data_IF_211936926143
#
_entry.id   IF_211936926143
#
_cell.length_a   1.000
_cell.length_b   1.000
_cell.length_c   1.000
_cell.angle_alpha   90.00
_cell.angle_beta   90.00
_cell.angle_gamma   90.00
#
_symmetry.space_group_name_H-M   'P 1'
#
loop_
_entity.id
_entity.type
_entity.pdbx_description
1 polymer ?
#
# COMPACT_ATOMS: atom_id res chain seq x y z
N UNK A 1 5.39 23.79 -8.29
CA UNK A 1 4.11 23.30 -7.23
C UNK A 1 5.47 22.17 -7.22
N UNK A 2 6.36 21.67 -5.99
CA UNK A 2 6.85 20.20 -5.64
C UNK A 2 5.98 19.08 -5.87
N UNK A 3 6.36 18.41 -6.94
CA UNK A 3 5.03 16.95 -6.71
C UNK A 3 5.26 15.93 -6.08
N UNK A 4 4.66 15.70 -4.85
CA UNK A 4 5.02 15.13 -3.76
C UNK A 4 4.90 13.38 -4.14
N UNK A 5 5.83 12.99 -4.31
CA UNK A 5 5.88 11.31 -4.45
C UNK A 5 4.98 10.74 -3.38
N UNK A 6 4.36 9.57 -3.61
CA UNK A 6 3.18 9.16 -3.03
C UNK A 6 3.90 7.18 -3.09
N UNK A 7 4.23 7.21 -1.82
CA UNK A 7 4.51 5.71 -1.58
C UNK A 7 3.60 4.94 -0.42
N UNK A 8 2.93 3.90 -1.01
CA UNK A 8 2.22 2.84 -0.30
C UNK A 8 2.98 1.41 -0.45
N UNK A 9 2.72 0.55 0.99
CA UNK A 9 3.04 -0.35 1.01
C UNK A 9 2.00 -1.07 1.60
N UNK A 10 1.37 -1.94 1.43
CA UNK A 10 0.61 -2.85 1.54
C UNK A 10 1.07 -4.15 1.98
N UNK A 11 1.15 -4.79 3.33
CA UNK A 11 1.40 -6.13 3.17
C UNK A 11 0.26 -6.97 4.16
N UNK A 12 -1.07 -7.78 3.39
CA UNK A 12 -1.89 -8.23 3.79
C UNK A 12 -1.37 -9.58 4.53
N UNK A 13 -2.56 -10.03 5.54
CA UNK A 13 -2.10 -11.36 6.82
C UNK A 13 -1.82 -12.51 5.58
N UNK A 14 -2.91 -12.80 4.43
CA UNK A 14 -2.38 -13.91 3.68
C UNK A 14 -1.07 -14.04 3.12
N UNK A 15 -0.07 -13.31 3.45
CA UNK A 15 1.65 -12.66 2.80
C UNK A 15 1.71 -12.03 1.44
N UNK A 16 0.35 -11.63 1.12
CA UNK A 16 0.65 -10.70 -0.48
C UNK A 16 1.20 -9.07 0.44
N UNK A 17 2.15 -8.66 -0.85
CA UNK A 17 2.53 -7.23 -0.20
C UNK A 17 1.80 -6.33 -1.88
N UNK A 18 1.17 -5.74 -1.53
CA UNK A 18 1.20 -4.79 -2.54
C UNK A 18 1.91 -3.18 -2.04
N UNK A 19 2.25 -2.93 -3.39
CA UNK A 19 3.37 -1.52 -3.75
C UNK A 19 2.79 -0.50 -4.76
N UNK A 20 2.54 0.68 -4.28
CA UNK A 20 1.92 1.84 -4.87
C UNK A 20 3.08 2.94 -5.24
N UNK A 21 4.07 3.27 -5.90
CA UNK A 21 4.79 4.83 -6.31
C UNK A 21 4.35 5.46 -7.40
N UNK A 22 4.50 6.38 -7.34
CA UNK A 22 4.06 7.45 -8.11
C UNK A 22 2.91 8.70 -8.06
N UNK A 23 3.03 9.92 -9.01
CA UNK A 23 2.00 10.86 -8.19
C UNK A 23 0.65 10.59 -7.95
N UNK A 24 0.05 11.48 -6.86
CA UNK A 24 -1.22 11.01 -6.51
C UNK A 24 -2.29 10.50 -7.95
N UNK A 25 -2.89 9.26 -8.23
CA UNK A 25 -3.76 9.05 -9.40
C UNK A 25 -3.06 8.77 -10.26
N UNK A 26 -1.70 8.29 -10.29
CA UNK A 26 -0.49 7.89 -11.44
C UNK A 26 0.23 7.04 -11.02
N UNK A 27 -0.18 6.23 -9.83
CA UNK A 27 0.74 5.25 -9.13
C UNK A 27 0.97 3.76 -10.19
N UNK A 28 2.08 3.34 -10.21
CA UNK A 28 2.58 2.17 -11.11
C UNK A 28 2.18 1.23 -9.85
N UNK A 29 1.81 0.59 -9.42
CA UNK A 29 1.34 -0.77 -8.76
C UNK A 29 2.59 -2.01 -9.07
N UNK A 30 3.06 -2.68 -7.60
CA UNK A 30 4.08 -3.89 -7.63
C UNK A 30 3.25 -4.64 -6.77
N UNK A 31 3.36 -6.06 -6.70
CA UNK A 31 2.65 -7.27 -6.24
C UNK A 31 3.86 -8.32 -5.72
N UNK A 32 3.42 -8.70 -4.71
CA UNK A 32 4.56 -9.88 -3.91
C UNK A 32 4.14 -10.64 -3.06
N UNK A 33 4.45 -11.71 -2.69
CA UNK A 33 4.15 -13.05 -1.69
C UNK A 33 5.15 -13.76 -1.26
N UNK A 34 4.98 -13.32 0.41
CA UNK A 34 5.55 -13.86 1.23
C UNK A 34 5.24 -15.06 1.93
N UNK A 35 5.80 -15.73 2.66
CA UNK A 35 5.33 -16.74 3.77
C UNK A 35 4.87 -16.55 4.87
N UNK A 36 3.87 -17.03 5.67
CA UNK A 36 3.78 -16.83 6.88
C UNK A 36 4.88 -16.08 7.73
N UNK A 37 5.49 -17.07 7.90
CA UNK A 37 6.60 -16.51 8.86
C UNK A 37 7.19 -15.72 8.59
N UNK A 38 7.11 -14.98 7.73
CA UNK A 38 8.20 -13.34 7.25
C UNK A 38 7.14 -12.67 7.38
N UNK A 39 5.77 -12.94 7.08
CA UNK A 39 5.00 -11.37 8.03
C UNK A 39 4.76 -11.67 9.42
N UNK A 40 4.59 -12.78 10.15
CA UNK A 40 5.06 -12.67 11.50
C UNK A 40 6.25 -12.17 11.82
N UNK A 41 7.56 -12.31 11.10
CA UNK A 41 8.89 -11.53 11.80
C UNK A 41 8.74 -10.29 11.42
N UNK A 42 7.86 -9.75 10.23
CA UNK A 42 8.12 -8.48 9.38
C UNK A 42 6.97 -7.57 10.92
N UNK A 43 6.07 -8.33 11.09
CA UNK A 43 4.64 -7.94 12.73
C UNK A 43 5.42 -7.54 13.84
N UNK A 44 6.26 -8.41 14.07
CA UNK A 44 6.84 -8.66 15.45
C UNK A 44 7.92 -7.35 15.49
N UNK A 45 9.14 -7.27 14.32
CA UNK A 45 9.59 -6.24 13.88
C UNK A 45 9.11 -4.80 14.04
N UNK A 46 7.74 -4.40 13.43
CA UNK A 46 7.34 -3.41 13.32
C UNK A 46 6.55 -2.89 14.53
N UNK A 47 6.44 -4.28 15.59
CA UNK A 47 5.82 -3.39 17.06
C UNK A 47 6.74 -3.67 17.78
N UNK A 48 8.01 -3.62 17.38
CA UNK A 48 9.05 -4.12 18.71
C UNK A 48 9.72 -2.39 19.08
N UNK A 49 9.71 -1.25 18.59
CA UNK A 49 10.00 0.22 18.94
C UNK A 49 9.18 0.73 19.54
N UNK A 50 9.15 1.37 20.55
CA UNK A 50 8.65 2.66 21.44
C UNK A 50 8.49 3.45 20.34
N UNK A 51 7.21 3.47 19.58
CA UNK A 51 7.13 5.10 19.02
C UNK A 51 6.30 6.25 19.65
N UNK A 52 6.44 5.98 21.35
CA UNK A 52 5.90 7.48 21.79
C UNK A 52 6.61 8.45 22.31
N UNK A 53 7.98 7.98 22.19
CA UNK A 53 8.65 9.41 22.50
C UNK A 53 9.55 9.80 20.80
N UNK A 54 8.94 9.65 19.96
CA UNK A 54 9.58 10.07 18.33
C UNK A 54 8.76 10.96 17.75
N UNK A 55 8.05 11.88 18.39
CA UNK A 55 8.04 13.30 18.07
C UNK A 55 8.55 14.56 17.75
N UNK A 56 8.94 14.39 16.58
CA UNK A 56 9.54 15.27 16.07
C UNK A 56 11.44 15.13 15.55
N UNK A 57 11.92 14.77 14.89
CA UNK A 57 13.24 14.58 15.04
C UNK A 57 13.75 16.36 14.62
N UNK A 58 14.70 16.47 15.77
CA UNK A 58 15.01 17.87 15.93
C UNK A 58 15.95 18.77 14.93
N UNK A 59 15.40 19.53 14.61
CA UNK A 59 15.40 20.27 13.46
C UNK A 59 16.48 20.21 12.45
N UNK A 60 16.40 19.32 11.21
CA UNK A 60 17.72 19.44 10.44
C UNK A 60 18.42 20.71 10.05
N UNK A 61 19.36 20.35 9.35
CA UNK A 61 19.68 21.81 8.25
C UNK A 61 18.40 22.00 7.57
N UNK A 62 18.06 23.29 7.55
CA UNK A 62 17.01 23.72 6.93
C UNK A 62 17.69 24.37 5.50
N UNK A 63 17.14 24.25 4.54
CA UNK A 63 17.95 24.51 3.16
C UNK A 63 16.54 23.95 2.19
N UNK A 64 16.63 24.56 0.70
CA UNK A 64 15.50 24.92 0.23
C UNK A 64 15.48 23.87 -0.74
N UNK A 65 16.32 22.42 -0.37
CA UNK A 65 16.69 21.09 -1.09
C UNK A 65 16.26 20.17 -0.32
N UNK A 66 15.61 20.08 0.84
CA UNK A 66 15.37 19.02 1.43
C UNK A 66 13.96 17.87 1.22
N UNK A 67 13.90 16.88 1.21
CA UNK A 67 12.52 16.11 0.74
C UNK A 67 12.55 15.83 2.26
N UNK A 68 11.05 16.39 2.36
CA UNK A 68 10.27 16.15 3.45
C UNK A 68 9.11 15.25 3.36
N UNK A 69 9.42 14.01 3.89
CA UNK A 69 8.78 12.67 3.88
C UNK A 69 7.78 12.50 5.45
N UNK A 70 6.65 12.13 5.01
CA UNK A 70 5.75 11.47 5.42
C UNK A 70 5.31 10.14 5.58
N UNK A 71 5.54 9.88 6.90
CA UNK A 71 5.25 7.81 7.18
C UNK A 71 4.18 7.69 7.61
N UNK A 72 2.93 7.02 7.38
CA UNK A 72 2.21 6.87 7.84
C UNK A 72 2.45 4.77 8.18
N UNK A 73 2.05 4.47 9.31
CA UNK A 73 1.86 3.31 9.92
C UNK A 73 0.67 2.87 10.39
N UNK A 74 -0.06 1.97 9.58
CA UNK A 74 -1.42 1.21 10.02
C UNK A 74 -1.21 -0.46 10.71
N UNK A 75 -1.11 -0.72 11.89
CA UNK A 75 -0.71 -2.31 12.35
C UNK A 75 -2.11 -2.93 12.72
N UNK A 76 -2.39 -3.94 12.69
CA UNK A 76 -3.35 -4.64 13.02
C UNK A 76 -4.02 -4.25 14.23
N UNK A 77 -5.06 -4.08 15.13
CA UNK A 77 -5.23 -3.84 16.43
C UNK A 77 -4.42 -2.81 17.30
N UNK A 78 -3.54 -1.63 16.34
CA UNK A 78 -2.67 -0.24 16.60
C UNK A 78 -3.83 0.79 16.08
N UNK A 79 -3.98 1.84 16.70
CA UNK A 79 -4.08 3.14 16.12
C UNK A 79 -3.06 3.85 15.15
N UNK A 80 -3.44 4.19 14.12
CA UNK A 80 -2.84 4.71 12.71
C UNK A 80 -1.62 5.58 13.54
N UNK A 81 -0.37 5.37 13.32
CA UNK A 81 1.02 6.63 13.51
C UNK A 81 1.20 7.31 12.54
N UNK A 82 1.44 8.47 12.52
CA UNK A 82 2.19 9.25 11.08
C UNK A 82 3.17 10.00 12.07
N UNK A 83 4.94 9.73 11.06
CA UNK A 83 5.70 10.55 11.26
C UNK A 83 6.50 11.39 10.45
N UNK A 84 7.04 12.35 10.68
CA UNK A 84 7.74 13.32 9.61
C UNK A 84 9.20 13.17 9.83
N UNK A 85 10.09 12.97 8.64
CA UNK A 85 11.34 12.71 8.51
C UNK A 85 11.87 13.21 6.99
N UNK A 86 13.21 13.95 7.41
CA UNK A 86 13.60 13.93 6.04
C UNK A 86 14.91 13.27 5.62
N UNK A 87 14.27 12.64 4.13
CA UNK A 87 15.11 11.62 3.75
C UNK A 87 16.51 11.64 3.96
N UNK A 88 17.62 12.58 4.09
CA UNK A 88 19.11 12.86 4.11
C UNK A 88 18.82 13.35 5.23
N UNK A 89 18.08 13.19 6.62
CA UNK A 89 18.41 13.31 7.89
C UNK A 89 18.86 11.95 8.42
N UNK A 90 19.26 11.75 9.54
CA UNK A 90 19.58 10.55 10.63
C UNK A 90 18.22 10.14 11.20
N UNK A 91 17.52 9.34 10.46
CA UNK A 91 16.17 9.55 11.29
C UNK A 91 16.27 8.91 13.03
N UNK A 92 15.16 9.08 13.91
CA UNK A 92 15.77 8.72 15.19
C UNK A 92 15.57 6.86 15.37
N UNK A 93 16.08 6.48 15.94
CA UNK A 93 16.55 4.36 16.19
C UNK A 93 15.55 4.14 15.78
N UNK A 94 14.14 4.64 16.32
CA UNK A 94 13.26 3.78 16.20
C UNK A 94 12.53 3.53 14.98
N UNK A 95 12.36 5.26 14.06
CA UNK A 95 11.77 5.65 13.18
C UNK A 95 12.93 4.74 11.69
N UNK A 96 14.33 5.34 11.91
CA UNK A 96 15.46 3.85 11.27
C UNK A 96 14.78 2.75 11.25
N UNK A 97 14.76 2.19 12.39
CA UNK A 97 13.96 0.62 12.54
C UNK A 97 13.08 0.07 11.60
N UNK A 98 11.93 1.03 11.48
CA UNK A 98 10.47 0.65 11.09
C UNK A 98 11.05 1.18 9.56
N UNK A 99 11.94 1.94 8.84
CA UNK A 99 11.69 2.31 7.41
C UNK A 99 12.75 0.89 7.09
N UNK A 100 13.31 0.58 7.55
CA UNK A 100 14.36 -1.02 7.36
C UNK A 100 13.30 -1.74 6.96
N UNK A 101 12.43 -2.40 8.01
CA UNK A 101 11.63 -3.29 7.50
C UNK A 101 10.55 -3.05 6.68
N UNK A 102 10.22 -1.79 6.10
CA UNK A 102 9.38 -1.45 5.36
C UNK A 102 10.48 -1.74 4.11
N UNK A 103 11.42 -0.86 3.84
CA UNK A 103 12.57 -1.74 2.69
C UNK A 103 12.53 -2.94 2.46
N UNK A 104 12.54 -4.02 3.83
CA UNK A 104 12.72 -5.52 3.46
C UNK A 104 11.22 -5.97 2.77
N UNK A 105 10.24 -5.48 3.13
CA UNK A 105 9.05 -5.71 2.72
C UNK A 105 9.05 -5.80 1.38
N UNK A 106 9.39 -4.55 0.49
CA UNK A 106 9.54 -4.09 -0.30
C UNK A 106 10.74 -4.92 -1.52
N UNK A 107 11.94 -5.21 -1.01
CA UNK A 107 13.04 -5.84 -1.35
C UNK A 107 11.89 -7.48 -1.90
N UNK A 108 10.67 -8.10 -0.85
CA UNK A 108 10.22 -8.88 -1.40
C UNK A 108 9.36 -8.83 -2.54
N UNK A 109 9.31 -8.27 -3.02
CA UNK A 109 8.73 -7.68 -4.49
C UNK A 109 9.33 -8.41 -5.13
N UNK A 110 8.35 -9.23 -6.34
CA UNK A 110 9.24 -9.70 -7.45
C UNK A 110 8.49 -9.14 -8.29
N UNK A 111 9.05 -8.55 -8.98
CA UNK A 111 9.34 -7.27 -10.25
C UNK A 111 8.49 -7.99 -11.58
N UNK A 112 8.43 -9.46 -11.68
CA UNK A 112 8.25 -10.13 -12.76
C UNK A 112 6.62 -10.65 -12.16
N UNK A 113 6.08 -10.49 -10.84
CA UNK A 113 4.83 -10.95 -10.68
C UNK A 113 3.76 -10.01 -11.33
N UNK A 114 2.93 -10.62 -11.98
CA UNK A 114 1.78 -9.79 -12.80
C UNK A 114 0.83 -9.74 -11.96
N UNK A 115 0.38 -10.67 -11.46
CA UNK A 115 -0.94 -10.90 -10.70
C UNK A 115 -1.22 -12.35 -9.46
N UNK A 116 -1.55 -12.30 -8.59
CA UNK A 116 -1.76 -12.92 -7.65
C UNK A 116 -3.08 -13.43 -7.30
N UNK A 117 -3.61 -14.12 -5.97
CA UNK A 117 -5.10 -14.26 -5.44
C UNK A 117 -5.19 -13.16 -4.53
N UNK A 118 -6.49 -12.34 -4.49
CA UNK A 118 -7.00 -11.39 -4.43
C UNK A 118 -7.34 -12.08 -2.63
N UNK A 119 -6.41 -11.27 -1.27
CA UNK A 119 -6.36 -11.21 -0.37
C UNK A 119 -7.68 -11.19 0.50
N UNK A 120 -7.39 -12.25 1.39
CA UNK A 120 -8.32 -12.50 2.77
C UNK A 120 -9.56 -11.33 3.05
N UNK A 121 -8.29 -10.31 3.42
CA UNK A 121 -8.96 -8.86 3.91
C UNK A 121 -8.34 -7.69 2.96
N UNK A 122 -8.48 -8.25 1.54
CA UNK A 122 -8.29 -7.41 0.58
C UNK A 122 -9.05 -5.86 0.85
N UNK A 123 -8.05 -5.07 0.68
CA UNK A 123 -9.07 -3.56 0.90
C UNK A 123 -8.63 -3.08 -0.49
N UNK A 124 -9.74 -2.51 -1.09
CA UNK A 124 -9.66 -2.03 -2.00
C UNK A 124 -9.32 -0.43 -2.59
N UNK A 125 -8.52 0.02 -3.63
CA UNK A 125 -8.03 1.26 -3.30
C UNK A 125 -8.30 1.40 -5.20
N UNK A 126 -8.69 2.79 -5.22
CA UNK A 126 -8.70 3.53 -6.50
C UNK A 126 -7.49 3.38 -7.59
N UNK A 127 -7.79 2.77 -8.87
CA UNK A 127 -7.28 2.37 -9.89
C UNK A 127 -6.27 0.62 -9.18
N UNK A 128 -7.00 0.07 -9.04
CA UNK A 128 -6.57 -1.96 -8.38
C UNK A 128 -7.39 -2.23 -9.48
N UNK A 129 -7.32 -3.34 -10.03
CA UNK A 129 -7.22 -3.74 -11.47
C UNK A 129 -6.97 -5.37 -11.04
N UNK A 130 -8.42 -5.62 -11.11
CA UNK A 130 -9.16 -6.94 -10.28
C UNK A 130 -9.17 -7.94 -11.79
N UNK A 131 -9.24 -9.29 -11.58
CA UNK A 131 -9.75 -10.29 -12.17
C UNK A 131 -10.97 -10.65 -11.64
N UNK A 132 -11.93 -10.74 -12.65
CA UNK A 132 -13.80 -11.61 -12.10
C UNK A 132 -13.41 -12.98 -12.10
N UNK A 133 -14.36 -13.53 -12.23
CA UNK A 133 -14.26 -15.11 -11.70
C UNK A 133 -14.66 -15.58 -12.94
N UNK A 134 -15.16 -14.23 -14.12
CA UNK A 134 -14.94 -15.19 -15.85
C UNK A 134 -14.12 -14.75 -16.74
N UNK A 135 -12.92 -13.94 -16.04
CA UNK A 135 -11.76 -14.00 -16.61
C UNK A 135 -11.79 -12.31 -17.19
N UNK A 136 -12.96 -11.40 -16.89
CA UNK A 136 -13.41 -10.40 -16.99
C UNK A 136 -12.10 -9.22 -16.39
N UNK A 137 -11.96 -8.53 -16.54
CA UNK A 137 -10.95 -7.10 -15.74
C UNK A 137 -11.18 -5.80 -15.55
N UNK A 138 -11.53 -5.64 -14.55
CA UNK A 138 -12.29 -4.17 -14.00
C UNK A 138 -11.29 -3.33 -12.99
N UNK A 139 -10.98 -2.51 -13.10
CA UNK A 139 -10.14 -1.41 -12.60
C UNK A 139 -11.63 -0.61 -11.49
N UNK A 140 -10.74 -0.35 -9.86
CA UNK A 140 -11.62 0.45 -9.32
C UNK A 140 -11.92 1.88 -9.38
N UNK A 141 -12.40 2.67 -9.84
CA UNK A 141 -12.87 4.02 -10.65
C UNK A 141 -12.87 5.14 -9.35
N UNK A 142 -13.98 4.23 -8.83
CA UNK A 142 -14.38 5.35 -7.59
C UNK A 142 -15.15 4.52 -6.28
N UNK A 143 -15.73 5.48 -5.18
CA UNK A 143 -16.27 4.78 -4.26
C UNK A 143 -17.48 5.70 -4.13
N UNK A 144 -18.76 4.79 -3.45
CA UNK A 144 -19.62 5.50 -3.50
C UNK A 144 -19.65 6.59 -2.43
N UNK A 145 -20.42 7.55 -2.12
CA UNK A 145 -20.10 9.05 -1.28
C UNK A 145 -20.36 7.96 0.25
N UNK A 146 -21.20 7.25 0.60
CA UNK A 146 -20.63 6.57 1.89
C UNK A 146 -20.10 5.43 1.86
N UNK A 147 -18.72 5.88 0.77
CA UNK A 147 -17.96 4.86 0.94
C UNK A 147 -17.91 3.09 1.23
N UNK A 148 -19.48 2.95 1.15
CA UNK A 148 -19.79 1.23 1.36
C UNK A 148 -19.93 0.37 -0.40
N UNK A 149 -19.50 1.59 -1.13
CA UNK A 149 -19.71 0.47 -2.61
C UNK A 149 -18.70 0.38 -3.53
N UNK A 150 -17.78 -0.10 -4.36
CA UNK A 150 -16.86 0.58 -5.07
C UNK A 150 -17.51 0.51 -6.82
N UNK A 151 -17.32 1.37 -7.43
CA UNK A 151 -17.38 1.57 -9.33
C UNK A 151 -16.49 0.89 -9.58
N UNK A 152 -16.21 0.22 -10.88
CA UNK A 152 -15.75 -0.29 -11.85
C UNK A 152 -15.87 -0.49 -12.87
N UNK A 153 -14.60 0.32 -13.55
CA UNK A 153 -14.78 0.02 -15.26
C UNK A 153 -14.12 -0.80 -15.22
N UNK A 154 -14.37 -1.56 -16.77
CA UNK A 154 -13.49 -2.58 -17.46
C UNK A 154 -12.99 -1.83 -18.67
N UNK A 155 -11.49 -2.08 -18.75
CA UNK A 155 -10.67 -1.21 -20.03
C UNK A 155 -10.77 -1.80 -21.06
N UNK A 156 -11.39 -3.01 -21.07
CA UNK A 156 -11.61 -4.00 -22.51
C UNK A 156 -13.26 -3.75 -23.34
N UNK A 157 -13.98 -3.56 -22.02
CA UNK A 157 -15.35 -3.41 -22.43
C UNK A 157 -15.68 -1.84 -21.90
N UNK A 158 -16.85 -1.53 -22.65
CA UNK A 158 -17.66 -0.40 -22.12
C UNK A 158 -19.15 -0.84 -21.19
N UNK A 159 -18.55 -1.96 -19.76
CA UNK A 159 -19.02 -2.16 -18.76
C UNK A 159 -18.48 -1.63 -17.95
N UNK A 160 -19.63 -0.88 -16.65
CA UNK A 160 -19.73 -0.67 -15.43
C UNK A 160 -20.14 -1.43 -14.70
N UNK A 161 -19.99 -1.60 -13.18
CA UNK A 161 -20.37 -1.97 -12.32
C UNK A 161 -20.60 -1.96 -10.73
N UNK A 162 -21.50 -1.63 -10.19
CA UNK A 162 -21.49 -1.48 -8.93
C UNK A 162 -21.69 -2.30 -8.20
N UNK A 163 -20.37 -2.19 -7.40
CA UNK A 163 -21.06 -3.75 -5.90
C UNK A 163 -20.46 -3.27 -4.73
N UNK A 164 -21.22 -3.90 -3.49
CA UNK A 164 -20.57 -3.64 -2.14
C UNK A 164 -19.18 -3.88 -2.22
N UNK A 165 -19.14 -3.10 -1.23
CA UNK A 165 -17.05 -3.46 -0.95
C UNK A 165 -16.85 -4.60 0.00
N UNK A 166 -17.83 -5.43 0.49
CA UNK A 166 -17.54 -6.47 1.39
C UNK A 166 -17.57 -7.51 0.25
N UNK A 167 -18.37 -7.48 -0.54
CA UNK A 167 -18.71 -8.07 -1.87
C UNK A 167 -17.74 -8.77 -2.99
N UNK A 168 -16.47 -7.75 -2.70
CA UNK A 168 -15.54 -7.34 -3.91
C UNK A 168 -15.00 -8.94 -3.86
N UNK A 169 -14.82 -10.00 -3.01
CA UNK A 169 -14.19 -11.17 -2.99
C UNK A 169 -15.24 -12.51 -3.72
N UNK A 170 -16.42 -12.20 -3.63
CA UNK A 170 -17.50 -13.02 -4.32
C UNK A 170 -17.50 -12.94 -5.68
N UNK A 171 -16.97 -11.94 -6.45
CA UNK A 171 -17.23 -11.36 -7.82
C UNK A 171 -15.05 -11.72 -8.29
N UNK A 172 -14.32 -10.97 -7.70
CA UNK A 172 -12.98 -11.19 -8.33
C UNK A 172 -12.30 -12.64 -7.01
N UNK A 173 -11.09 -12.95 -8.73
CA UNK A 173 -10.19 -13.91 -7.89
C UNK A 173 -8.96 -13.46 -7.69
N UNK A 174 -8.39 -12.10 -8.68
CA UNK A 174 -7.36 -12.02 -8.21
C UNK A 174 -7.11 -10.18 -8.70
N UNK A 175 -5.74 -10.11 -7.87
CA UNK A 175 -5.14 -8.61 -8.16
C UNK A 175 -4.40 -8.67 -9.11
N UNK A 176 -4.23 -7.36 -9.80
CA UNK A 176 -3.49 -7.57 -11.35
C UNK A 176 -2.94 -6.29 -11.24
N UNK A 177 -1.12 -6.47 -11.73
CA UNK A 177 -0.46 -5.00 -11.96
C UNK A 177 -1.59 -4.56 -13.18
N UNK A 178 -1.01 -3.13 -13.18
CA UNK A 178 -1.47 -2.18 -13.99
C UNK A 178 -0.32 -2.36 -15.22
N UNK A 179 -0.84 -2.03 -16.76
CA UNK A 179 0.03 -1.95 -17.99
C UNK A 179 0.83 -3.01 -18.17
N UNK A 180 0.64 -3.43 -19.84
CA UNK A 180 1.49 -3.79 -20.38
C UNK A 180 0.76 -2.89 -21.51
#
# INVERSE_FOLDING_TARGET
MSSVGHREVTLFANGTIRRREGPPGGEEMSLGEVGSGEVEAWLNRLSEPDLGETDTAPGGPEGAWIEACTLELRLPGAPAQTFRYDRYSSPSLALGAIVRVVRDIEAAIDPTSREIELPGDYEPQIGDLLERLDGVRFEIVAFTADDRGIELSSPEQPLTLYIPREEVRLHFQRLLRRGW
#
